data_IF_076165969837
#
_entry.id   IF_076165969837
#
_cell.length_a   1.000
_cell.length_b   1.000
_cell.length_c   1.000
_cell.angle_alpha   90.00
_cell.angle_beta   90.00
_cell.angle_gamma   90.00
#
_symmetry.space_group_name_H-M   'P 1'
#
loop_
_entity.id
_entity.type
_entity.pdbx_description
1 polymer ?
#
# COMPACT_ATOMS: atom_id res chain seq x y z
N UNK A 1 -12.82 3.28 2.79
CA UNK A 1 -12.14 2.61 1.62
C UNK A 1 -10.75 1.73 2.29
N UNK A 2 -10.14 0.87 1.66
CA UNK A 2 -8.94 0.43 2.41
C UNK A 2 -8.20 0.20 1.31
N UNK A 3 -6.94 1.05 1.40
CA UNK A 3 -5.47 0.94 0.52
C UNK A 3 -4.65 0.49 1.29
N UNK A 4 -3.73 0.41 -0.01
CA UNK A 4 -2.41 -0.47 0.43
C UNK A 4 -1.59 0.24 -0.13
N UNK A 5 -0.47 1.44 0.40
CA UNK A 5 0.32 2.83 0.00
C UNK A 5 1.76 1.86 -1.09
N UNK A 6 1.86 2.31 -1.88
CA UNK A 6 2.80 1.63 -2.49
C UNK A 6 4.16 2.73 -2.92
N UNK A 7 3.98 3.54 -2.26
CA UNK A 7 4.46 4.79 -1.65
C UNK A 7 4.90 5.38 -0.48
N UNK A 8 5.99 6.14 -0.29
CA UNK A 8 5.73 6.93 1.11
C UNK A 8 5.09 7.87 0.69
N UNK A 9 4.17 7.92 1.41
CA UNK A 9 3.00 9.11 1.62
C UNK A 9 2.97 10.21 2.55
N UNK A 10 3.50 11.13 2.42
CA UNK A 10 3.17 12.07 3.97
C UNK A 10 2.14 12.46 4.59
N UNK A 11 1.82 12.03 5.97
CA UNK A 11 0.34 11.92 6.44
C UNK A 11 -0.21 10.56 6.84
N UNK A 12 0.20 9.80 5.40
CA UNK A 12 -0.38 8.62 5.54
C UNK A 12 0.59 7.36 6.12
N UNK A 13 1.20 6.92 5.81
CA UNK A 13 2.64 5.78 5.78
C UNK A 13 3.44 5.45 4.82
N UNK A 14 4.15 4.02 5.28
CA UNK A 14 5.23 3.83 4.28
C UNK A 14 4.39 2.82 3.37
N UNK A 15 5.42 2.78 2.38
CA UNK A 15 4.76 1.74 1.45
C UNK A 15 5.16 0.78 2.27
N UNK A 16 3.67 -0.51 1.51
CA UNK A 16 3.44 -1.37 2.06
C UNK A 16 2.03 -1.59 3.05
N UNK A 17 2.02 -0.29 3.68
CA UNK A 17 1.38 0.03 4.51
C UNK A 17 -0.66 -0.14 4.31
N UNK A 18 -1.23 -0.78 5.15
CA UNK A 18 -2.68 -0.71 4.81
C UNK A 18 -3.18 0.73 5.45
N UNK A 19 -4.16 1.52 4.80
CA UNK A 19 -4.43 3.11 5.17
C UNK A 19 -5.59 3.19 5.11
N UNK A 20 -6.94 3.58 6.09
CA UNK A 20 -8.06 4.01 6.02
C UNK A 20 -8.74 5.10 5.38
N UNK A 21 -8.74 5.49 4.43
CA UNK A 21 -9.53 6.46 3.35
C UNK A 21 -10.87 6.97 3.31
N UNK A 22 -11.40 7.75 3.16
CA UNK A 22 -12.29 8.17 2.44
C UNK A 22 -12.47 7.73 0.79
N UNK A 23 -13.65 7.14 0.48
CA UNK A 23 -13.40 6.26 -0.77
C UNK A 23 -13.61 7.72 -2.10
N UNK A 24 -13.24 8.91 -1.96
CA UNK A 24 -13.51 9.81 -3.23
C UNK A 24 -11.81 9.76 -3.41
N UNK A 25 -11.75 10.30 -1.29
CA UNK A 25 -9.94 10.75 -1.82
C UNK A 25 -9.04 9.64 -2.43
N UNK A 26 -9.56 8.40 -1.99
CA UNK A 26 -8.74 7.67 -2.63
C UNK A 26 -8.43 6.79 -3.67
N UNK A 27 -9.73 6.95 -4.50
CA UNK A 27 -10.24 7.09 -6.13
C UNK A 27 -10.03 8.01 -7.02
N UNK A 28 -9.94 9.61 -6.50
CA UNK A 28 -9.51 10.50 -6.94
C UNK A 28 -8.29 11.22 -7.06
N UNK A 29 -7.68 10.73 -5.69
CA UNK A 29 -6.21 11.24 -5.63
C UNK A 29 -5.27 9.89 -6.00
N UNK A 30 -5.52 9.44 -4.29
CA UNK A 30 -4.73 8.19 -4.30
C UNK A 30 -3.81 6.91 -5.33
N UNK A 31 -5.36 6.22 -5.89
CA UNK A 31 -5.07 5.45 -7.05
C UNK A 31 -4.87 6.14 -8.32
N UNK A 32 -5.07 7.30 -8.98
CA UNK A 32 -5.09 8.09 -10.09
C UNK A 32 -3.42 8.39 -9.81
N UNK A 33 -2.90 8.96 -8.51
CA UNK A 33 -1.78 9.27 -8.45
C UNK A 33 -0.79 7.95 -8.50
N UNK A 34 -1.14 6.98 -8.45
CA UNK A 34 -0.49 5.65 -8.17
C UNK A 34 0.24 5.91 -6.78
N UNK A 35 -0.45 6.55 -5.71
CA UNK A 35 0.32 6.27 -4.17
C UNK A 35 -0.14 4.93 -3.78
N UNK A 36 -1.20 4.66 -3.78
CA UNK A 36 -1.87 3.61 -3.42
C UNK A 36 -2.84 2.60 -4.46
N UNK A 37 -2.82 1.12 -3.72
CA UNK A 37 -4.15 0.43 -4.61
C UNK A 37 -4.66 0.05 -3.94
N UNK A 38 -5.98 -0.61 -4.39
CA UNK A 38 -6.83 -1.00 -3.66
C UNK A 38 -6.40 -2.12 -3.06
N UNK A 39 -6.89 -2.30 -1.31
CA UNK A 39 -6.82 -3.25 -0.40
C UNK A 39 -7.45 -4.58 -0.55
N UNK A 40 -7.60 -5.51 -1.95
CA UNK A 40 -8.05 -6.75 -1.82
C UNK A 40 -7.19 -7.74 -2.02
N UNK A 41 -8.03 -8.60 -1.76
CA UNK A 41 -7.00 -10.39 -1.19
C UNK A 41 -5.71 -10.45 -1.85
N UNK A 42 -6.04 -10.49 -3.36
CA UNK A 42 -4.82 -10.34 -4.06
C UNK A 42 -3.52 -9.02 -4.18
N UNK A 43 -4.09 -7.79 -3.98
CA UNK A 43 -3.41 -7.33 -3.57
C UNK A 43 -2.30 -7.37 -2.09
N UNK A 44 -3.17 -7.34 -1.05
CA UNK A 44 -2.36 -7.65 0.26
C UNK A 44 -1.57 -9.12 0.16
N UNK A 45 -1.82 -9.90 -0.61
CA UNK A 45 -1.11 -11.03 -0.66
C UNK A 45 0.31 -10.76 -1.31
N UNK A 46 0.41 -10.17 -2.63
CA UNK A 46 1.67 -9.71 -3.14
C UNK A 46 2.28 -8.62 -2.06
N UNK A 47 1.58 -8.06 -1.95
CA UNK A 47 2.42 -6.91 -0.91
C UNK A 47 3.44 -7.67 0.73
N UNK A 48 2.29 -8.68 1.09
CA UNK A 48 3.10 -9.23 2.30
C UNK A 48 4.37 -10.26 1.70
N UNK A 49 4.13 -11.07 0.23
CA UNK A 49 5.18 -11.79 0.02
C UNK A 49 6.29 -11.08 -0.15
N UNK A 50 5.85 -9.62 -1.05
CA UNK A 50 7.37 -8.61 -1.26
C UNK A 50 8.06 -8.09 -0.21
N UNK A 51 7.13 -8.02 1.05
CA UNK A 51 7.73 -7.54 2.67
C UNK A 51 8.67 -8.62 3.03
N UNK A 52 8.38 -10.26 2.88
CA UNK A 52 9.07 -11.36 3.28
C UNK A 52 10.37 -11.07 2.49
N UNK A 53 10.25 -11.09 1.23
CA UNK A 53 11.23 -11.43 0.02
C UNK A 53 12.52 -9.72 0.71
N UNK A 54 12.14 -8.83 1.08
CA UNK A 54 12.72 -8.09 1.58
C UNK A 54 13.50 -8.26 3.16
N UNK A 55 12.53 -8.67 3.80
CA UNK A 55 12.86 -8.80 4.95
C UNK A 55 14.47 -9.92 4.89
N UNK A 56 14.41 -11.09 4.26
CA UNK A 56 15.16 -11.75 4.28
C UNK A 56 16.22 -11.54 3.84
N UNK A 57 16.16 -10.86 3.02
CA UNK A 57 17.53 -9.82 2.65
C UNK A 57 18.11 -8.95 3.52
N UNK A 58 16.66 -8.30 3.75
CA UNK A 58 18.07 -7.58 5.24
C UNK A 58 18.48 -8.35 5.97
N UNK A 59 18.29 -9.75 6.59
CA UNK A 59 18.56 -10.21 7.42
C UNK A 59 19.67 -10.94 7.41
N UNK A 60 20.54 -10.64 5.91
CA UNK A 60 21.85 -11.14 5.70
C UNK A 60 22.52 -9.94 6.13
#
# INVERSE_FOLDING_TARGET
MKLILTQVVEGLGNPGDIVSVKDGFGRNYLIPQKFAVEASPSNVKMMEERKKQQAKKEAK
#
